data_IF_726496154083
#
_entry.id   IF_726496154083
#
_cell.length_a   1.000
_cell.length_b   1.000
_cell.length_c   1.000
_cell.angle_alpha   90.00
_cell.angle_beta   90.00
_cell.angle_gamma   90.00
#
_symmetry.space_group_name_H-M   'P 1'
#
loop_
_entity.id
_entity.type
_entity.pdbx_description
1 polymer ?
#
# COMPACT_ATOMS: atom_id res chain seq x y z
N UNK A 1 12.33 9.28 16.60
CA UNK A 1 10.81 9.04 17.23
C UNK A 1 10.31 8.85 15.77
N UNK A 2 9.11 7.74 15.64
CA UNK A 2 8.74 6.81 14.47
C UNK A 2 7.31 8.47 14.46
N UNK A 3 7.62 9.04 12.81
CA UNK A 3 6.39 10.07 12.66
C UNK A 3 6.03 9.64 11.31
N UNK A 4 4.91 10.57 11.02
CA UNK A 4 4.65 11.31 9.27
C UNK A 4 4.08 12.25 9.68
N UNK A 5 4.37 13.41 8.56
CA UNK A 5 3.96 14.26 8.65
C UNK A 5 3.76 14.80 7.24
N UNK A 6 2.48 15.04 7.10
CA UNK A 6 2.26 15.62 5.53
C UNK A 6 1.79 17.06 5.67
N UNK A 7 2.24 17.90 4.90
CA UNK A 7 1.74 19.24 4.59
C UNK A 7 1.16 19.58 3.33
N UNK A 8 0.12 20.03 2.47
CA UNK A 8 -0.19 21.04 1.30
C UNK A 8 -0.19 19.75 0.05
N UNK A 9 0.04 18.52 0.58
CA UNK A 9 0.21 17.75 -0.57
C UNK A 9 -0.61 17.09 -1.67
N UNK A 10 0.43 17.83 -2.76
CA UNK A 10 -0.45 17.82 -4.72
C UNK A 10 0.37 16.74 -5.26
N UNK A 11 -0.56 16.05 -5.58
CA UNK A 11 0.20 15.24 -6.76
C UNK A 11 -0.79 14.88 -8.17
N UNK A 12 -0.30 15.43 -9.41
CA UNK A 12 -0.44 15.13 -10.36
C UNK A 12 0.34 14.89 -11.32
N UNK A 13 -0.36 14.09 -12.40
CA UNK A 13 0.18 13.43 -13.12
C UNK A 13 -0.21 13.65 -14.76
N UNK A 14 0.82 13.69 -15.45
CA UNK A 14 0.64 14.05 -17.02
C UNK A 14 0.11 12.82 -17.60
N UNK A 15 -1.20 13.42 -18.85
CA UNK A 15 -1.55 12.25 -19.62
C UNK A 15 -0.91 12.31 -20.82
N UNK A 16 -0.43 11.57 -21.17
CA UNK A 16 0.67 11.45 -22.75
C UNK A 16 -1.01 11.05 -23.67
N UNK A 17 -1.24 12.14 -24.44
CA UNK A 17 -2.23 12.04 -25.66
C UNK A 17 -1.46 11.02 -26.80
N UNK A 18 -1.65 9.82 -26.28
CA UNK A 18 -1.48 8.77 -27.46
C UNK A 18 -3.01 7.74 -27.64
N UNK A 19 -3.77 8.22 -26.70
CA UNK A 19 -5.07 7.36 -27.14
C UNK A 19 -6.20 8.28 -27.47
N UNK A 20 -6.05 9.17 -28.41
CA UNK A 20 -7.17 9.97 -28.89
C UNK A 20 -7.91 9.12 -30.82
N UNK A 21 -8.16 8.27 -30.46
CA UNK A 21 -8.78 7.10 -31.79
C UNK A 21 -9.98 7.01 -31.53
N UNK A 22 -11.26 7.53 -30.23
CA UNK A 22 -12.44 7.26 -30.61
C UNK A 22 -13.12 8.61 -29.59
N UNK A 23 -13.81 9.55 -30.93
CA UNK A 23 -14.37 10.75 -30.55
C UNK A 23 -15.48 10.68 -29.12
N UNK A 24 -15.93 9.00 -29.30
CA UNK A 24 -17.56 9.37 -28.56
C UNK A 24 -17.69 8.19 -27.26
N UNK A 25 -16.77 8.03 -26.45
CA UNK A 25 -17.11 7.52 -25.46
C UNK A 25 -17.39 8.04 -24.12
N UNK A 26 -18.23 7.69 -23.32
CA UNK A 26 -18.62 8.59 -22.19
C UNK A 26 -17.33 8.23 -20.96
N UNK A 27 -16.47 9.52 -20.98
CA UNK A 27 -15.81 9.34 -19.87
C UNK A 27 -16.39 8.91 -18.27
N UNK A 28 -16.35 7.57 -17.81
CA UNK A 28 -16.62 6.78 -16.35
C UNK A 28 -15.73 8.46 -15.95
N UNK A 29 -15.98 8.87 -14.78
CA UNK A 29 -15.01 9.61 -13.48
C UNK A 29 -14.20 8.70 -13.22
N UNK A 30 -12.88 8.53 -13.73
CA UNK A 30 -11.81 7.22 -12.74
C UNK A 30 -10.64 8.55 -12.15
N UNK A 31 -11.06 8.68 -11.19
CA UNK A 31 -11.15 9.01 -9.51
C UNK A 31 -9.87 10.24 -10.23
N UNK A 32 -9.71 11.34 -9.47
CA UNK A 32 -8.92 12.40 -9.75
C UNK A 32 -9.27 13.82 -10.68
N UNK A 33 -9.21 15.12 -10.80
CA UNK A 33 -10.02 16.29 -10.92
C UNK A 33 -8.73 16.32 -12.29
N UNK A 34 -9.73 16.16 -13.88
CA UNK A 34 -9.37 16.45 -14.86
C UNK A 34 -8.81 17.93 -15.40
N UNK A 35 -7.80 18.30 -15.30
CA UNK A 35 -6.71 19.90 -15.88
C UNK A 35 -6.55 19.73 -17.01
N UNK A 36 -6.16 21.50 -17.20
CA UNK A 36 -5.83 21.62 -18.78
C UNK A 36 -6.69 21.40 -19.88
N UNK A 37 -6.54 21.97 -21.27
CA UNK A 37 -6.95 22.47 -22.51
C UNK A 37 -5.85 21.84 -23.21
N UNK A 38 -6.26 21.04 -24.42
CA UNK A 38 -5.27 20.72 -25.86
C UNK A 38 -4.39 19.44 -25.42
N UNK A 39 -3.05 19.73 -25.41
CA UNK A 39 -2.05 18.71 -25.67
C UNK A 39 -1.54 18.38 -23.99
N UNK A 40 -1.79 19.28 -23.53
CA UNK A 40 -1.40 18.78 -22.10
C UNK A 40 -2.51 18.92 -20.84
N UNK A 41 -2.71 17.75 -20.74
CA UNK A 41 -3.88 17.16 -19.67
C UNK A 41 -3.25 16.87 -18.34
N UNK A 42 -3.51 16.66 -17.58
CA UNK A 42 -3.03 16.68 -16.23
C UNK A 42 -4.78 15.68 -15.27
N UNK A 43 -3.84 14.99 -14.42
CA UNK A 43 -4.87 14.28 -13.77
C UNK A 43 -4.23 14.47 -12.04
N UNK A 44 -5.23 15.56 -11.04
CA UNK A 44 -4.63 15.96 -10.12
C UNK A 44 -5.22 14.73 -8.54
N UNK A 45 -4.37 13.55 -8.39
CA UNK A 45 -4.72 12.52 -7.92
C UNK A 45 -4.94 12.82 -6.29
N UNK A 46 -4.22 14.55 -5.92
CA UNK A 46 -4.32 14.33 -4.51
C UNK A 46 -4.32 16.01 -4.20
N UNK A 47 -4.87 16.97 -3.63
CA UNK A 47 -4.99 17.94 -3.64
C UNK A 47 -5.25 18.77 -1.93
N UNK A 48 -4.03 19.48 -1.91
CA UNK A 48 -3.98 20.00 -0.09
C UNK A 48 -3.87 18.50 0.83
N UNK A 49 -3.60 17.25 0.87
CA UNK A 49 -4.02 16.83 1.78
C UNK A 49 -2.94 17.15 3.09
N UNK A 50 -3.01 17.25 3.60
CA UNK A 50 -2.22 17.72 5.36
C UNK A 50 -3.08 16.55 6.58
N UNK A 51 -1.63 15.72 7.14
CA UNK A 51 -2.30 15.63 8.38
C UNK A 51 -0.72 15.26 9.06
N UNK A 52 -0.83 14.42 10.67
CA UNK A 52 0.22 14.02 11.25
C UNK A 52 -0.07 12.92 11.59
N UNK A 53 0.99 12.15 12.21
CA UNK A 53 0.92 10.48 12.65
C UNK A 53 2.28 10.85 13.82
N UNK A 54 2.16 9.82 14.64
CA UNK A 54 3.10 9.89 15.41
C UNK A 54 3.30 8.24 16.03
N UNK A 55 3.93 7.40 17.07
CA UNK A 55 3.99 6.55 17.41
C UNK A 55 2.74 6.01 18.28
N UNK A 56 2.30 4.55 17.88
CA UNK A 56 0.73 4.35 18.31
C UNK A 56 -0.33 4.52 17.29
N UNK A 57 -0.02 5.39 16.63
CA UNK A 57 -0.96 6.00 15.60
C UNK A 57 -1.39 4.94 14.29
N UNK A 58 -3.01 5.03 14.45
CA UNK A 58 -3.41 3.58 13.24
C UNK A 58 -4.55 4.10 12.40
N UNK A 59 -3.92 4.94 11.56
CA UNK A 59 -4.48 5.79 10.69
C UNK A 59 -5.37 4.65 9.44
N UNK A 60 -6.84 4.65 9.34
CA UNK A 60 -7.51 4.20 8.05
C UNK A 60 -7.91 5.15 7.21
N UNK A 61 -7.96 4.86 5.86
CA UNK A 61 -8.11 5.87 4.99
C UNK A 61 -9.09 5.06 3.93
N UNK A 62 -10.46 6.12 3.90
CA UNK A 62 -11.09 5.84 3.94
C UNK A 62 -12.11 6.72 2.32
N UNK A 63 -12.97 6.38 1.71
CA UNK A 63 -13.14 7.10 0.52
C UNK A 63 -13.35 5.91 -0.80
N UNK A 64 -14.38 6.31 -1.66
CA UNK A 64 -15.06 5.87 -3.17
C UNK A 64 -13.73 5.23 -3.66
N UNK A 65 -13.38 4.55 -4.80
CA UNK A 65 -12.79 4.23 -5.76
C UNK A 65 -12.28 4.89 -6.08
N UNK A 66 -11.06 5.19 -6.40
CA UNK A 66 -10.53 6.63 -6.72
C UNK A 66 -10.52 7.96 -6.20
N UNK A 67 -10.86 7.78 -4.97
CA UNK A 67 -10.45 8.62 -3.95
C UNK A 67 -9.18 9.14 -3.62
N UNK A 68 -8.31 8.39 -4.01
CA UNK A 68 -6.74 9.00 -3.97
C UNK A 68 -6.19 8.01 -3.03
N UNK A 69 -6.60 6.99 -2.09
CA UNK A 69 -5.71 6.48 -1.16
C UNK A 69 -4.73 5.26 -1.52
N UNK A 70 -4.96 4.71 -2.56
CA UNK A 70 -3.74 3.68 -2.96
C UNK A 70 -2.44 4.57 -3.14
N UNK A 71 -2.95 6.25 -4.00
CA UNK A 71 -1.67 7.18 -4.18
C UNK A 71 -1.08 8.31 -3.39
N UNK A 72 -2.04 7.84 -2.15
CA UNK A 72 -1.51 8.49 -1.05
C UNK A 72 -0.46 7.30 -0.52
N UNK A 73 -0.76 6.48 -0.16
CA UNK A 73 0.71 5.16 0.05
C UNK A 73 1.82 4.91 -0.88
N UNK A 74 1.33 4.96 -1.90
CA UNK A 74 2.73 5.34 -2.90
C UNK A 74 3.70 6.56 -2.28
N UNK A 75 2.84 7.82 -2.50
CA UNK A 75 3.47 9.01 -1.86
C UNK A 75 4.33 8.63 -0.58
N UNK A 76 3.76 7.94 0.59
CA UNK A 76 4.36 7.50 1.34
C UNK A 76 5.54 6.86 1.71
N UNK A 77 5.21 5.88 0.65
CA UNK A 77 5.99 4.81 0.21
C UNK A 77 7.26 4.91 -0.33
N UNK A 78 7.23 6.45 -0.69
CA UNK A 78 8.29 7.09 -1.78
C UNK A 78 8.34 6.68 -3.32
N UNK A 79 7.24 5.89 -3.27
CA UNK A 79 6.85 5.75 -5.46
C UNK A 79 6.54 6.73 -5.95
N UNK A 80 5.98 8.01 -5.40
CA UNK A 80 5.86 9.05 -6.25
C UNK A 80 6.48 10.20 -5.01
N UNK A 81 6.76 11.02 -6.42
CA UNK A 81 7.36 12.47 -5.35
C UNK A 81 6.30 13.49 -5.22
N UNK A 82 5.75 14.27 -4.45
CA UNK A 82 4.77 15.22 -4.53
C UNK A 82 5.15 16.07 -5.39
N UNK A 83 4.33 16.81 -6.23
CA UNK A 83 4.35 17.72 -7.34
C UNK A 83 4.13 19.45 -6.32
N UNK A 84 3.69 19.01 -4.94
CA UNK A 84 4.18 20.62 -4.12
C UNK A 84 3.55 19.87 -2.74
N UNK A 85 4.05 20.87 -1.95
CA UNK A 85 3.59 20.20 -0.76
C UNK A 85 4.86 19.01 -0.07
N UNK A 86 4.66 19.41 1.04
CA UNK A 86 6.08 18.28 1.60
C UNK A 86 5.22 17.09 2.49
N UNK A 87 6.22 15.54 2.38
CA UNK A 87 6.26 14.33 3.39
C UNK A 87 7.88 14.19 4.20
N UNK A 88 7.28 14.07 5.50
CA UNK A 88 8.36 13.70 6.27
C UNK A 88 8.41 12.47 6.78
N UNK A 89 9.03 11.84 6.85
CA UNK A 89 9.14 10.52 6.91
C UNK A 89 10.12 10.27 8.30
N UNK A 90 10.03 9.84 9.45
CA UNK A 90 11.07 9.64 10.35
C UNK A 90 10.44 7.95 10.79
N UNK A 91 11.29 6.89 10.64
CA UNK A 91 11.14 5.18 10.76
C UNK A 91 11.28 4.80 9.09
N UNK A 92 11.33 3.55 9.14
CA UNK A 92 11.46 2.72 8.28
C UNK A 92 9.99 2.05 7.61
N UNK A 93 9.93 2.04 6.77
CA UNK A 93 8.63 2.08 5.86
C UNK A 93 8.37 0.68 5.36
N UNK A 94 7.72 -0.02 5.28
CA UNK A 94 7.42 -1.34 4.68
C UNK A 94 5.91 -1.19 3.96
N UNK A 95 5.61 -1.90 2.64
CA UNK A 95 4.37 -1.95 2.66
C UNK A 95 4.06 -3.34 2.01
N UNK A 96 2.82 -3.66 2.55
CA UNK A 96 1.99 -4.77 2.07
C UNK A 96 0.77 -4.06 0.82
N UNK A 97 1.21 -3.85 0.03
CA UNK A 97 0.58 -3.47 -1.50
C UNK A 97 1.81 -3.89 -2.70
N UNK A 98 1.46 -3.97 -3.67
CA UNK A 98 2.03 -4.27 -5.17
C UNK A 98 3.45 -5.42 -4.57
N UNK A 99 3.11 -6.23 -4.00
CA UNK A 99 3.73 -7.56 -3.57
C UNK A 99 4.17 -8.30 -4.51
N UNK A 100 3.68 -8.50 -5.86
CA UNK A 100 3.58 -9.00 -6.75
C UNK A 100 4.98 -8.38 -8.13
N UNK A 101 5.24 -6.93 -7.35
CA UNK A 101 6.33 -6.20 -8.33
C UNK A 101 7.56 -6.54 -8.25
N UNK A 102 8.22 -6.87 -9.21
CA UNK A 102 10.22 -6.76 -9.38
C UNK A 102 10.60 -7.97 -8.97
N UNK A 103 9.42 -9.41 -9.69
CA UNK A 103 10.05 -10.43 -9.74
C UNK A 103 10.57 -10.74 -10.91
N UNK A 104 12.36 -11.30 -11.15
CA UNK A 104 12.62 -11.20 -12.39
C UNK A 104 11.85 -13.17 -12.76
N UNK A 105 11.02 -13.50 -13.44
CA UNK A 105 10.52 -15.15 -14.16
C UNK A 105 11.81 -15.36 -14.64
N UNK A 106 12.99 -15.45 -14.92
CA UNK A 106 13.99 -16.61 -15.35
C UNK A 106 15.00 -16.19 -14.32
N UNK A 107 14.40 -16.26 -12.84
CA UNK A 107 15.43 -16.28 -12.11
C UNK A 107 14.72 -17.30 -10.83
N UNK A 108 15.44 -18.02 -9.89
CA UNK A 108 14.80 -18.68 -8.97
C UNK A 108 13.92 -17.72 -8.00
N UNK A 109 12.98 -18.76 -7.26
CA UNK A 109 12.56 -18.11 -6.21
C UNK A 109 13.77 -17.56 -4.87
N UNK A 110 14.70 -18.57 -4.71
CA UNK A 110 15.88 -18.17 -4.39
C UNK A 110 16.57 -16.89 -4.31
N UNK A 111 17.28 -16.79 -5.51
CA UNK A 111 17.44 -15.64 -6.27
C UNK A 111 16.48 -14.35 -6.14
N UNK A 112 15.05 -14.46 -6.39
CA UNK A 112 13.96 -13.25 -6.46
C UNK A 112 14.09 -12.83 -4.52
N UNK A 113 13.91 -13.84 -3.79
CA UNK A 113 14.35 -13.17 -2.22
C UNK A 113 15.41 -12.04 -2.16
N UNK A 114 16.86 -12.57 -2.30
CA UNK A 114 17.84 -11.48 -3.03
C UNK A 114 17.61 -10.00 -3.15
N UNK A 115 16.92 -10.06 -4.87
CA UNK A 115 17.03 -9.53 -5.52
C UNK A 115 15.79 -8.15 -4.98
N UNK A 116 14.23 -8.92 -4.31
CA UNK A 116 13.45 -8.15 -3.24
C UNK A 116 14.24 -7.49 -2.16
N UNK A 117 14.70 -8.20 -1.62
CA UNK A 117 15.51 -7.72 -0.28
C UNK A 117 16.53 -6.39 -0.64
N UNK A 118 16.75 -6.30 -1.51
CA UNK A 118 18.11 -5.41 -2.31
C UNK A 118 17.36 -4.29 -2.30
N UNK A 119 15.61 -4.58 -3.39
CA UNK A 119 15.09 -3.46 -3.79
C UNK A 119 14.47 -2.76 -2.54
N UNK A 120 14.18 -3.61 -1.57
CA UNK A 120 13.78 -3.06 -0.13
C UNK A 120 14.69 -2.41 0.75
N UNK A 121 15.88 -2.45 0.00
CA UNK A 121 17.13 -1.75 1.23
C UNK A 121 17.59 -2.47 1.90
N UNK A 122 17.28 -3.80 2.13
CA UNK A 122 17.90 -4.64 2.90
C UNK A 122 19.65 -5.24 2.47
N UNK A 123 20.21 -5.08 3.24
CA UNK A 123 21.89 -5.46 3.12
C UNK A 123 22.21 -7.20 3.05
N UNK A 124 22.86 -7.41 2.26
CA UNK A 124 22.93 -9.03 2.29
C UNK A 124 22.96 -9.98 3.84
N UNK A 125 23.79 -9.49 4.30
CA UNK A 125 23.75 -9.98 5.59
C UNK A 125 22.34 -10.27 6.88
N UNK A 126 21.34 -8.94 5.85
CA UNK A 126 19.58 -9.12 6.67
C UNK A 126 19.25 -10.28 5.84
N UNK A 127 19.35 -10.41 4.38
CA UNK A 127 18.46 -11.17 3.74
C UNK A 127 19.30 -12.67 3.70
N UNK A 128 20.60 -12.94 4.08
CA UNK A 128 21.06 -14.25 4.78
C UNK A 128 20.29 -14.52 5.51
N UNK A 129 20.33 -14.40 6.74
CA UNK A 129 19.75 -14.24 7.93
C UNK A 129 18.27 -14.31 8.64
N UNK A 130 17.81 -13.90 7.17
CA UNK A 130 16.13 -14.56 7.02
C UNK A 130 15.80 -15.48 5.91
N UNK A 131 16.48 -15.68 4.85
CA UNK A 131 16.07 -16.75 3.53
C UNK A 131 16.07 -17.60 4.37
N UNK A 132 16.08 -18.62 5.27
CA UNK A 132 15.47 -19.75 5.30
C UNK A 132 14.34 -19.54 5.89
N UNK A 133 13.94 -18.50 6.80
CA UNK A 133 12.27 -18.28 7.10
C UNK A 133 11.48 -17.76 6.55
N UNK A 134 12.13 -17.08 5.08
CA UNK A 134 10.90 -17.11 4.53
C UNK A 134 10.87 -18.09 3.29
N UNK A 135 11.89 -18.50 3.02
CA UNK A 135 11.39 -19.86 2.14
C UNK A 135 10.74 -21.09 3.12
N UNK A 136 10.65 -21.41 4.22
CA UNK A 136 9.95 -22.45 5.38
C UNK A 136 8.60 -21.40 4.85
N UNK A 137 8.52 -20.05 5.26
CA UNK A 137 6.80 -19.73 5.58
C UNK A 137 6.38 -19.66 4.05
N UNK A 138 7.13 -19.68 2.93
CA UNK A 138 6.59 -19.68 1.64
C UNK A 138 5.69 -21.09 1.21
N UNK A 139 6.56 -22.23 1.90
CA UNK A 139 5.84 -23.36 1.89
C UNK A 139 6.13 -24.11 0.46
N UNK A 140 7.20 -23.65 -0.33
CA UNK A 140 7.63 -24.20 -1.64
C UNK A 140 8.34 -25.43 -1.76
N UNK A 141 9.07 -25.71 -0.78
CA UNK A 141 9.96 -26.34 -0.78
C UNK A 141 11.18 -26.29 -1.96
N UNK A 142 11.27 -27.81 -2.98
CA UNK A 142 12.14 -27.33 -3.67
C UNK A 142 12.06 -27.33 -4.55
N UNK A 143 10.54 -26.37 -5.20
CA UNK A 143 10.20 -25.38 -6.36
C UNK A 143 10.86 -23.86 -5.60
N UNK A 144 11.62 -23.79 -4.75
CA UNK A 144 12.14 -22.21 -3.92
C UNK A 144 13.70 -22.07 -5.18
N UNK A 145 14.48 -23.55 -6.09
CA UNK A 145 15.48 -23.05 -6.83
C UNK A 145 14.65 -23.55 -8.41
N UNK A 146 13.45 -23.30 -8.62
CA UNK A 146 12.98 -23.74 -9.77
C UNK A 146 12.94 -21.90 -10.25
N UNK A 147 13.43 -21.64 -11.61
CA UNK A 147 13.15 -20.70 -12.39
C UNK A 147 11.13 -20.17 -11.81
N UNK A 148 11.48 -18.46 -11.71
CA UNK A 148 9.73 -17.93 -10.79
C UNK A 148 8.85 -17.99 -11.99
N UNK A 149 9.11 -17.89 -13.36
CA UNK A 149 8.28 -18.43 -14.31
C UNK A 149 7.47 -20.13 -14.64
N UNK A 150 7.86 -20.79 -13.47
CA UNK A 150 7.31 -21.91 -13.61
C UNK A 150 5.94 -22.04 -12.14
N UNK A 151 6.38 -20.90 -11.58
CA UNK A 151 4.89 -20.78 -10.30
C UNK A 151 3.83 -20.35 -11.05
N UNK A 152 2.82 -21.57 -10.46
CA UNK A 152 1.46 -20.82 -10.39
C UNK A 152 1.38 -19.72 -9.59
N UNK A 153 0.22 -19.45 -10.08
CA UNK A 153 -0.25 -17.81 -9.19
C UNK A 153 0.09 -17.84 -7.80
N UNK A 154 -0.48 -18.90 -7.22
CA UNK A 154 -0.27 -19.02 -5.62
C UNK A 154 1.22 -19.48 -5.18
N UNK A 155 1.94 -19.83 -5.22
CA UNK A 155 3.47 -19.92 -5.60
C UNK A 155 3.77 -18.59 -5.45
N UNK A 156 3.69 -17.66 -6.70
CA UNK A 156 4.12 -16.13 -6.46
C UNK A 156 3.94 -15.65 -5.47
N UNK A 157 2.27 -16.03 -5.07
CA UNK A 157 1.78 -14.94 -4.06
C UNK A 157 2.37 -15.58 -2.65
N UNK A 158 2.43 -16.56 -2.63
CA UNK A 158 3.32 -17.36 -1.16
C UNK A 158 4.39 -16.09 -1.00
N UNK A 159 5.37 -16.74 -1.70
CA UNK A 159 6.73 -16.17 -2.21
C UNK A 159 6.68 -14.05 -1.70
N UNK A 160 6.17 -13.73 -2.70
CA UNK A 160 5.98 -12.66 -2.34
C UNK A 160 5.57 -11.94 -1.18
N UNK A 161 4.51 -13.03 -0.45
CA UNK A 161 3.60 -12.25 0.74
C UNK A 161 5.17 -12.83 1.96
N UNK A 162 5.85 -13.98 1.68
CA UNK A 162 6.86 -14.35 2.97
C UNK A 162 7.64 -13.43 2.54
N UNK A 163 8.12 -12.84 1.52
CA UNK A 163 9.04 -11.55 1.08
C UNK A 163 8.61 -10.12 2.28
N UNK A 164 7.61 -9.92 1.70
CA UNK A 164 7.43 -8.58 2.15
C UNK A 164 6.67 -8.69 3.50
N UNK A 165 6.80 -9.40 4.65
CA UNK A 165 6.61 -9.87 5.89
C UNK A 165 7.78 -10.07 6.45
N UNK A 166 8.81 -10.48 5.99
CA UNK A 166 9.78 -10.98 6.29
C UNK A 166 10.93 -9.94 7.52
N UNK A 167 10.36 -8.66 7.23
CA UNK A 167 11.41 -7.73 8.35
C UNK A 167 9.63 -7.40 9.44
N UNK A 168 10.45 -6.93 10.12
CA UNK A 168 9.57 -5.79 11.07
C UNK A 168 9.42 -4.38 11.30
N UNK A 169 8.28 -3.82 10.54
CA UNK A 169 8.47 -2.29 9.96
C UNK A 169 7.77 -1.19 11.57
N UNK A 170 8.61 -0.03 11.29
CA UNK A 170 8.20 0.75 12.08
C UNK A 170 7.28 1.56 11.45
N UNK A 171 7.04 1.26 10.19
CA UNK A 171 5.43 2.15 9.41
C UNK A 171 5.14 1.24 8.70
N UNK A 172 4.26 0.65 8.73
CA UNK A 172 3.15 -0.21 8.22
C UNK A 172 1.79 0.27 7.25
N UNK A 173 2.70 0.34 5.72
CA UNK A 173 1.13 0.71 4.86
C UNK A 173 0.85 -0.25 4.48
N UNK A 174 -0.94 -0.41 4.11
CA UNK A 174 -1.92 -1.41 3.67
C UNK A 174 -3.03 -1.02 2.96
N UNK A 175 -2.39 -1.82 1.73
CA UNK A 175 -3.76 -1.58 0.64
C UNK A 175 -4.97 -2.73 0.45
N UNK A 176 -6.09 -2.40 1.75
CA UNK A 176 -6.59 -3.87 1.50
C UNK A 176 -5.91 -4.88 2.35
N UNK A 177 -6.77 -5.74 2.54
CA UNK A 177 -6.66 -7.15 3.26
C UNK A 177 -5.83 -7.73 1.97
N UNK A 178 -4.60 -8.32 1.90
CA UNK A 178 -3.80 -9.41 0.88
C UNK A 178 -4.15 -10.78 1.14
N UNK A 179 -5.10 -10.97 0.32
CA UNK A 179 -5.69 -12.67 -0.13
C UNK A 179 -4.31 -13.83 -0.45
N UNK A 180 -3.26 -13.57 0.10
CA UNK A 180 -2.38 -14.57 -0.55
C UNK A 180 -2.76 -16.01 -0.57
N UNK A 181 -2.19 -16.62 -1.92
CA UNK A 181 -2.32 -18.37 -2.01
C UNK A 181 -3.87 -18.84 -1.69
N UNK A 182 -4.15 -20.30 -1.15
CA UNK A 182 -5.17 -21.25 -0.58
C UNK A 182 -5.47 -20.08 0.67
N UNK A 183 -6.73 -20.90 1.01
CA UNK A 183 -7.50 -20.77 2.64
C UNK A 183 -6.24 -21.38 3.48
N UNK A 184 -5.62 -22.37 3.82
CA UNK A 184 -4.45 -22.60 4.85
C UNK A 184 -3.29 -21.44 4.51
N UNK A 185 -2.98 -20.91 3.76
CA UNK A 185 -2.11 -20.33 3.51
C UNK A 185 -2.57 -18.28 4.30
N UNK A 186 -3.63 -18.28 3.67
CA UNK A 186 -4.78 -17.32 3.98
C UNK A 186 -4.64 -17.08 5.24
N UNK A 187 -4.86 -18.11 6.02
CA UNK A 187 -4.88 -17.97 7.67
C UNK A 187 -3.93 -17.83 8.15
N UNK A 188 -2.79 -18.39 7.59
CA UNK A 188 -0.96 -17.93 8.14
C UNK A 188 -0.88 -16.83 7.61
N UNK A 189 -1.16 -15.93 6.36
CA UNK A 189 -0.65 -14.27 6.13
C UNK A 189 -1.54 -13.64 7.57
N UNK A 190 -2.74 -14.05 7.50
CA UNK A 190 -3.41 -13.10 8.69
C UNK A 190 -2.98 -12.95 9.86
N UNK A 191 -2.70 -14.39 10.25
CA UNK A 191 -1.73 -14.29 11.53
C UNK A 191 -0.70 -13.75 11.61
N UNK A 192 0.29 -13.62 10.19
CA UNK A 192 1.60 -12.81 9.95
C UNK A 192 1.18 -11.17 10.09
N UNK A 193 0.27 -11.32 9.12
CA UNK A 193 -0.43 -9.51 9.05
C UNK A 193 -0.47 -9.08 10.59
N UNK A 194 -1.38 -9.68 11.11
CA UNK A 194 -1.66 -9.10 13.01
C UNK A 194 -1.01 -9.15 13.81
N UNK A 195 0.70 -9.84 13.34
CA UNK A 195 1.70 -9.55 13.98
C UNK A 195 2.52 -8.68 14.05
N UNK A 196 2.77 -8.26 12.58
CA UNK A 196 3.66 -6.66 12.06
C UNK A 196 2.73 -5.89 12.47
N UNK A 197 1.29 -5.73 12.60
CA UNK A 197 0.07 -4.54 12.72
C UNK A 197 0.79 -4.09 14.66
N UNK A 198 0.92 -5.70 15.16
CA UNK A 198 0.97 -4.81 16.66
C UNK A 198 2.11 -4.61 17.32
N UNK A 199 3.30 -4.93 16.35
CA UNK A 199 4.72 -4.28 16.34
C UNK A 199 5.23 -3.20 15.44
N UNK A 200 4.40 -2.59 14.78
CA UNK A 200 4.66 -1.19 13.92
C UNK A 200 4.41 -0.17 15.02
N UNK A 201 4.81 0.83 14.62
CA UNK A 201 4.56 2.33 15.52
C UNK A 201 3.72 2.69 14.76
N UNK A 202 3.62 2.82 13.85
CA UNK A 202 2.16 3.49 12.98
C UNK A 202 2.17 2.86 11.66
N UNK A 203 0.47 2.73 11.71
CA UNK A 203 0.10 1.84 10.35
C UNK A 203 -0.76 2.35 9.75
N UNK A 204 -0.87 2.93 8.51
CA UNK A 204 -1.74 3.25 7.43
C UNK A 204 -2.49 2.25 6.78
N UNK A 205 -3.87 1.89 6.65
CA UNK A 205 -4.49 0.99 6.37
C UNK A 205 -5.76 1.65 5.31
N UNK A 206 -5.78 1.80 3.89
CA UNK A 206 -6.77 1.55 3.63
C UNK A 206 -8.05 0.74 3.14
N UNK A 207 -8.69 0.86 3.56
CA UNK A 207 -10.13 -0.38 3.36
C UNK A 207 -11.57 -0.25 3.32
N UNK A 208 -12.24 -0.78 2.15
CA UNK A 208 -13.73 -0.49 2.45
C UNK A 208 -14.24 -1.30 3.52
N UNK A 209 -13.57 -2.32 4.44
CA UNK A 209 -14.26 -2.72 5.74
C UNK A 209 -14.14 -2.00 6.71
N UNK A 210 -15.90 -1.18 7.38
CA UNK A 210 -16.01 -0.72 8.47
C UNK A 210 -15.95 -1.48 9.69
N UNK A 211 -15.76 -2.96 9.66
CA UNK A 211 -15.03 -3.92 10.81
C UNK A 211 -13.93 -3.67 10.76
N UNK A 212 -13.40 -3.65 10.12
CA UNK A 212 -12.08 -3.87 10.30
C UNK A 212 -11.28 -2.33 10.49
N UNK A 213 -11.23 -1.60 9.81
CA UNK A 213 -10.96 -0.11 10.16
C UNK A 213 -11.66 0.01 11.69
N UNK A 214 -12.44 -0.20 12.17
CA UNK A 214 -12.75 0.20 13.53
C UNK A 214 -12.66 -0.70 14.69
N UNK A 215 -11.74 -2.13 14.11
CA UNK A 215 -11.25 -2.77 15.26
C UNK A 215 -9.30 -2.62 14.96
N UNK A 216 -9.20 -2.22 14.24
CA UNK A 216 -7.54 -1.93 13.85
C UNK A 216 -7.20 -0.37 13.84
N UNK A 217 -7.70 0.58 13.96
CA UNK A 217 -7.28 2.22 13.23
C UNK A 217 -8.02 2.77 14.89
N UNK A 218 -7.08 3.85 14.51
CA UNK A 218 -7.45 4.51 16.09
C UNK A 218 -8.06 6.31 15.03
N UNK A 219 -7.52 6.45 14.10
CA UNK A 219 -7.84 7.70 13.12
C UNK A 219 -8.04 7.48 11.96
N UNK A 220 -8.78 8.33 11.19
CA UNK A 220 -9.69 7.97 10.14
C UNK A 220 -9.52 9.38 9.03
N UNK A 221 -9.04 9.26 7.84
CA UNK A 221 -8.72 10.29 6.91
C UNK A 221 -9.50 9.75 5.77
N UNK A 222 -10.60 10.43 5.68
CA UNK A 222 -11.49 10.30 4.19
C UNK A 222 -10.82 11.17 3.27
N UNK A 223 -11.02 10.51 2.31
CA UNK A 223 -10.78 11.00 1.26
C UNK A 223 -11.68 11.04 0.04
N UNK A 224 -12.00 12.24 -0.65
CA UNK A 224 -12.96 12.48 -1.63
C UNK A 224 -12.59 13.60 -3.01
N UNK A 225 -12.40 12.65 -4.19
CA UNK A 225 -11.93 13.58 -5.27
C UNK A 225 -10.33 14.18 -5.50
N UNK A 226 -9.98 13.16 -4.57
CA UNK A 226 -7.99 13.94 -4.06
C UNK A 226 -7.68 14.53 -2.77
N UNK A 227 -9.07 15.59 -2.50
CA UNK A 227 -8.95 16.41 -0.95
C UNK A 227 -9.21 15.15 0.19
N UNK A 228 -8.55 16.20 1.50
CA UNK A 228 -8.90 15.08 2.20
C UNK A 228 -9.36 15.70 3.52
N UNK A 229 -10.75 15.09 3.80
CA UNK A 229 -11.29 15.93 5.40
C UNK A 229 -10.47 15.88 6.94
N UNK A 230 -10.74 16.90 7.20
CA UNK A 230 -10.01 16.66 8.69
C UNK A 230 -9.55 15.52 9.12
N UNK A 231 -8.83 15.33 9.81
CA UNK A 231 -8.97 13.69 10.63
C UNK A 231 -9.50 13.97 12.17
N UNK A 232 -10.56 12.57 11.68
CA UNK A 232 -11.33 12.08 13.22
C UNK A 232 -10.80 10.78 13.74
N UNK A 233 -11.23 10.81 15.00
CA UNK A 233 -11.30 9.65 15.61
C UNK A 233 -12.30 8.41 15.01
N UNK A 234 -12.03 7.71 15.08
CA UNK A 234 -12.69 6.15 14.83
C UNK A 234 -14.00 6.26 15.56
N UNK A 235 -14.61 6.53 16.65
CA UNK A 235 -15.31 7.12 17.15
C UNK A 235 -16.01 8.10 16.57
N UNK A 236 -16.06 9.70 16.31
CA UNK A 236 -16.89 10.22 15.70
C UNK A 236 -16.81 9.82 14.02
N UNK A 237 -15.82 9.15 13.37
CA UNK A 237 -16.36 8.99 12.10
C UNK A 237 -17.20 7.70 12.24
N UNK A 238 -17.76 6.71 12.88
CA UNK A 238 -18.83 5.94 13.34
C UNK A 238 -20.00 6.51 13.60
N UNK A 239 -20.17 7.49 14.73
CA UNK A 239 -21.11 8.11 14.97
C UNK A 239 -21.83 8.88 13.40
N UNK A 240 -20.76 9.95 12.79
CA UNK A 240 -21.34 10.36 11.49
C UNK A 240 -21.74 9.63 10.78
N UNK A 241 -21.38 8.19 10.55
CA UNK A 241 -22.01 7.37 9.36
C UNK A 241 -23.09 6.90 10.04
N UNK A 242 -23.22 6.57 11.35
CA UNK A 242 -24.59 6.03 11.97
C UNK A 242 -25.59 7.16 11.77
N UNK A 243 -25.54 8.71 11.89
CA UNK A 243 -26.19 9.53 11.71
C UNK A 243 -26.71 9.57 9.98
N UNK A 244 -26.36 9.15 9.21
CA UNK A 244 -26.26 9.32 8.02
C UNK A 244 -27.21 8.33 6.96
N UNK A 245 -26.84 7.20 7.80
CA UNK A 245 -27.59 5.69 7.80
C UNK A 245 -29.33 6.29 8.16
N UNK A 246 -29.78 7.07 9.17
CA UNK A 246 -31.09 7.01 9.51
C UNK A 246 -31.53 8.58 8.66
#
# INVERSE_FOLDING_TARGET
>A
MVSIRVENLRLTYRLHDKLSLAPNRPRMPTGGRLEGEGRKRYVTALDGVSFKLQAGDRLGLVGPNGAGKTTLLKVLYGIYAPTSGTVEIDGRVDALFNINLGFRREATGRRNIVLRGLINGWSMEQIEARMEEIIAFSELGDFIDMPFKTYSQGMAARLAFSIATAMEPEILLMDEWIGAGDARFQEKAKARTAQLARQAGIIVLASHSRALLAKTCNKILTLEGGTARPLQSVEEWQAAMDEAAE
#
